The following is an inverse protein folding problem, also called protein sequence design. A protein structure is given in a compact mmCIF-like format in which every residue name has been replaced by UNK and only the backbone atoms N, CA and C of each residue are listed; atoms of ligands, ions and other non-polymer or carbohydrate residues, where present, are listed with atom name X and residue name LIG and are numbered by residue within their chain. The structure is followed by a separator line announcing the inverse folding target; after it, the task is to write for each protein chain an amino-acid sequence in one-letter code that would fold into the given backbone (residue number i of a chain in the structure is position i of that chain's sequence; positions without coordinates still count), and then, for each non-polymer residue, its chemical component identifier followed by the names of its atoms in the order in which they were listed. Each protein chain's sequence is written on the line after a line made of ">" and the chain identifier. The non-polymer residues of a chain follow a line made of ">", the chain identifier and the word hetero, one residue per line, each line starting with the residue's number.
data_IF_667521453258
#
_entry.id   IF_667521453258
#
_cell.length_a   1.000
_cell.length_b   1.000
_cell.length_c   1.000
_cell.angle_alpha   90.00
_cell.angle_beta   90.00
_cell.angle_gamma   90.00
#
_symmetry.space_group_name_H-M   'P 1'
#
loop_
_entity.id
_entity.type
_entity.pdbx_description
1 polymer ?
#
# COMPACT_ATOMS: atom_id res chain seq x y z
N UNK A 1 46.39 34.43 9.72
CA UNK A 1 45.03 35.49 9.66
C UNK A 1 44.13 34.16 9.05
N UNK A 2 43.90 32.85 8.63
CA UNK A 2 43.54 31.99 7.59
C UNK A 2 42.57 31.13 8.49
N UNK A 3 42.84 29.99 9.90
CA UNK A 3 42.23 28.85 9.99
C UNK A 3 40.61 29.08 10.22
N UNK A 4 40.22 30.24 10.78
CA UNK A 4 38.20 30.35 10.69
C UNK A 4 37.72 29.80 9.67
N UNK A 5 38.06 30.47 8.24
CA UNK A 5 37.22 30.49 7.48
C UNK A 5 37.92 29.07 6.86
N UNK A 6 38.61 28.29 6.83
CA UNK A 6 38.82 26.98 6.85
C UNK A 6 37.68 25.94 7.62
N UNK A 7 37.75 26.18 8.57
CA UNK A 7 37.19 25.79 9.72
C UNK A 7 35.56 25.96 9.58
N UNK A 8 35.23 27.21 9.30
CA UNK A 8 33.47 27.62 8.97
C UNK A 8 33.22 26.69 7.73
N UNK A 9 34.18 26.39 6.30
CA UNK A 9 33.78 25.99 4.84
C UNK A 9 33.72 24.28 5.75
N UNK A 10 34.58 23.65 6.31
CA UNK A 10 33.80 22.33 6.89
C UNK A 10 33.35 21.86 7.14
N UNK A 11 32.67 23.25 7.80
CA UNK A 11 31.35 22.85 9.09
C UNK A 11 30.15 23.03 7.75
N UNK A 12 29.89 23.83 6.93
CA UNK A 12 29.17 23.94 6.19
C UNK A 12 29.23 22.56 5.27
N UNK A 13 29.96 22.54 4.96
CA UNK A 13 30.31 20.94 4.04
C UNK A 13 29.80 19.37 4.60
N UNK A 14 30.23 19.46 6.24
CA UNK A 14 29.35 18.29 7.07
C UNK A 14 28.05 18.76 7.02
N UNK A 15 27.35 19.70 7.25
CA UNK A 15 25.81 19.82 7.61
C UNK A 15 25.28 19.78 6.34
N UNK A 16 25.74 20.24 5.14
CA UNK A 16 25.05 19.83 3.81
C UNK A 16 25.24 17.89 3.47
N UNK A 17 26.55 17.42 3.74
CA UNK A 17 26.23 15.95 3.59
C UNK A 17 25.46 15.10 4.56
N UNK A 18 24.93 15.81 6.17
CA UNK A 18 24.12 14.95 7.42
C UNK A 18 22.79 15.08 6.53
N UNK A 19 22.64 16.27 5.36
CA UNK A 19 21.02 16.56 5.05
C UNK A 19 20.77 15.52 4.20
N UNK A 20 21.52 14.85 3.79
CA UNK A 20 21.59 13.36 2.50
C UNK A 20 20.67 12.27 3.21
N UNK A 21 20.77 12.16 4.17
CA UNK A 21 20.66 10.87 5.24
C UNK A 21 18.95 10.31 5.73
N UNK A 22 18.07 11.42 4.57
CA UNK A 22 16.67 10.79 5.14
C UNK A 22 16.04 9.68 4.35
N UNK A 23 16.18 8.22 4.73
CA UNK A 23 15.78 7.15 4.81
C UNK A 23 14.01 7.18 5.01
N UNK A 24 13.17 7.23 4.09
CA UNK A 24 11.99 7.17 4.30
C UNK A 24 11.63 6.13 3.76
N UNK A 25 11.31 5.07 5.08
CA UNK A 25 10.56 3.58 5.12
C UNK A 25 9.08 4.12 4.35
N UNK A 26 8.89 3.42 3.36
CA UNK A 26 7.53 3.24 2.59
C UNK A 26 7.21 1.59 2.92
N UNK A 27 5.42 1.84 3.28
CA UNK A 27 4.85 0.34 4.09
C UNK A 27 3.52 0.51 2.95
N UNK A 28 2.89 -0.50 2.99
CA UNK A 28 1.41 -1.20 2.03
C UNK A 28 0.88 -1.35 3.57
N UNK A 29 -0.56 -1.23 2.42
CA UNK A 29 -1.79 -1.77 3.36
C UNK A 29 -1.67 -3.08 2.66
N UNK A 30 -2.36 -4.48 3.61
CA UNK A 30 -2.63 -5.48 2.55
C UNK A 30 -4.09 -5.73 3.11
N UNK A 31 -5.09 -5.98 2.80
CA UNK A 31 -6.13 -6.29 3.15
C UNK A 31 -6.55 -7.71 2.40
N UNK A 32 -6.05 -8.68 3.88
CA UNK A 32 -6.51 -10.21 3.19
C UNK A 32 -7.48 -10.67 2.90
N UNK A 33 -8.17 -11.47 1.99
CA UNK A 33 -9.43 -12.01 1.56
C UNK A 33 -9.79 -13.11 2.17
N UNK A 34 -8.94 -14.24 3.07
CA UNK A 34 -8.83 -15.48 3.62
C UNK A 34 -10.06 -15.83 4.53
N UNK A 35 -10.50 -16.72 4.16
CA UNK A 35 -11.47 -16.82 6.01
C UNK A 35 -11.37 -16.85 7.29
N UNK A 36 -9.96 -16.78 7.78
CA UNK A 36 -9.54 -17.15 9.10
C UNK A 36 -9.05 -15.60 9.22
N UNK A 37 -8.34 -14.53 8.30
CA UNK A 37 -7.81 -13.41 9.08
C UNK A 37 -8.94 -12.20 8.71
N UNK A 38 -9.88 -12.43 7.59
CA UNK A 38 -11.04 -11.00 7.08
C UNK A 38 -11.73 -11.25 8.02
N UNK A 39 -11.76 -10.10 9.26
CA UNK A 39 -13.34 -9.87 9.37
C UNK A 39 -14.82 -9.50 8.92
N UNK A 40 -14.27 -8.88 7.69
CA UNK A 40 -15.27 -8.07 6.91
C UNK A 40 -15.15 -8.00 5.05
N UNK A 41 -15.32 -9.10 4.45
CA UNK A 41 -14.68 -9.10 3.38
C UNK A 41 -15.49 -8.21 2.11
N UNK A 42 -16.80 -7.86 2.37
CA UNK A 42 -17.67 -7.13 1.98
C UNK A 42 -16.87 -5.40 2.35
N UNK A 43 -17.01 -5.35 3.27
CA UNK A 43 -16.14 -3.99 3.88
C UNK A 43 -15.12 -3.79 3.80
N UNK A 44 -14.32 -4.68 3.04
CA UNK A 44 -12.93 -4.86 2.30
C UNK A 44 -13.39 -4.63 0.93
N UNK A 45 -13.89 -4.66 -0.07
CA UNK A 45 -13.81 -4.51 -0.74
C UNK A 45 -14.34 -2.99 -1.48
N UNK A 46 -15.52 -2.70 -0.16
CA UNK A 46 -15.42 -1.19 0.33
C UNK A 46 -14.64 -0.44 0.02
N UNK A 47 -13.79 -1.18 0.99
CA UNK A 47 -12.48 0.05 1.07
C UNK A 47 -11.31 0.14 -0.40
N UNK A 48 -11.70 -0.89 -0.80
CA UNK A 48 -10.45 -0.76 -1.82
C UNK A 48 -11.33 -0.09 -2.92
N UNK A 49 -12.35 -0.42 -3.15
CA UNK A 49 -13.35 0.95 -4.38
C UNK A 49 -13.13 2.06 -3.54
N UNK A 50 -13.41 2.36 -2.50
CA UNK A 50 -12.84 3.63 -1.44
C UNK A 50 -11.52 4.59 -1.88
N UNK A 51 -10.82 3.58 -1.98
CA UNK A 51 -9.04 4.02 -2.26
C UNK A 51 -9.04 4.17 -3.77
N UNK A 52 -9.75 3.71 -4.83
CA UNK A 52 -9.60 3.79 -6.18
C UNK A 52 -10.53 5.31 -6.31
N UNK A 53 -11.87 5.15 -5.56
CA UNK A 53 -12.26 6.71 -5.91
C UNK A 53 -11.43 7.79 -5.62
N UNK A 54 -10.26 7.94 -4.44
CA UNK A 54 -9.10 8.76 -4.24
C UNK A 54 -8.27 8.63 -5.43
N UNK A 55 -8.34 8.01 -6.40
CA UNK A 55 -7.35 8.21 -7.60
C UNK A 55 -6.05 7.57 -7.21
N UNK A 56 -6.21 6.97 -5.94
CA UNK A 56 -4.73 5.74 -5.64
C UNK A 56 -5.30 4.45 -5.83
N UNK A 57 -4.12 4.01 -6.69
CA UNK A 57 -3.86 2.72 -7.57
C UNK A 57 -3.68 1.61 -6.31
N UNK A 58 -4.66 0.23 -6.92
CA UNK A 58 -5.03 -0.82 -5.92
C UNK A 58 -4.28 -1.94 -6.40
N UNK A 59 -3.54 -2.96 -6.19
CA UNK A 59 -3.14 -4.20 -6.61
C UNK A 59 -4.00 -5.21 -6.04
N UNK A 60 -4.91 -5.84 -7.11
CA UNK A 60 -5.75 -7.02 -6.43
C UNK A 60 -4.62 -8.24 -6.64
N UNK A 61 -4.22 -9.00 -6.03
CA UNK A 61 -3.63 -10.60 -5.60
C UNK A 61 -4.67 -11.38 -6.13
N UNK A 62 -5.21 -12.01 -7.30
CA UNK A 62 -5.59 -13.01 -7.33
C UNK A 62 -4.76 -14.47 -6.93
N UNK A 63 -5.87 -14.92 -6.61
CA UNK A 63 -5.60 -16.38 -5.77
C UNK A 63 -4.33 -15.80 -4.57
N UNK A 64 -4.23 -15.23 -4.96
CA UNK A 64 -3.09 -15.00 -3.07
C UNK A 64 -4.01 -14.70 -1.83
N UNK A 65 -4.05 -15.28 -0.60
CA UNK A 65 -4.58 -14.98 0.69
C UNK A 65 -6.34 -14.68 0.26
N UNK A 66 -6.70 -15.75 -0.98
CA UNK A 66 -8.21 -15.05 -1.18
C UNK A 66 -8.54 -14.02 -1.78
N UNK A 67 -8.01 -13.29 -2.57
CA UNK A 67 -7.66 -12.51 -3.76
C UNK A 67 -7.55 -11.43 -2.84
N UNK A 68 -6.55 -11.12 -1.79
CA UNK A 68 -6.01 -10.04 -0.97
C UNK A 68 -5.77 -8.70 -2.12
N UNK A 69 -6.66 -7.67 -1.62
CA UNK A 69 -5.64 -6.14 -2.02
C UNK A 69 -4.58 -5.44 -1.52
N UNK A 70 -3.39 -4.98 -2.06
CA UNK A 70 -2.56 -4.46 -1.27
C UNK A 70 -2.86 -2.87 -1.93
N UNK A 71 -2.78 -2.31 -0.88
CA UNK A 71 -3.01 -0.98 -1.36
C UNK A 71 -1.99 0.04 -0.54
N UNK A 72 -1.80 1.28 -1.35
CA UNK A 72 -0.71 2.26 -0.74
C UNK A 72 -1.17 2.74 1.04
N UNK A 73 0.15 2.71 1.49
CA UNK A 73 -0.46 2.97 3.01
C UNK A 73 -0.71 5.12 3.23
N UNK A 74 -1.23 4.82 4.24
CA UNK A 74 -2.12 6.11 4.52
C UNK A 74 -2.70 5.98 6.04
N UNK A 75 -2.86 7.19 6.80
CA UNK A 75 -3.33 7.52 8.05
C UNK A 75 -4.87 7.28 7.81
N UNK A 76 -5.65 7.84 7.03
CA UNK A 76 -6.95 8.03 6.78
C UNK A 76 -7.55 6.81 6.16
N UNK A 77 -6.57 5.78 5.56
CA UNK A 77 -7.19 4.20 5.18
C UNK A 77 -7.01 3.13 6.51
N UNK A 78 -6.12 3.25 7.30
CA UNK A 78 -6.06 2.63 8.13
C UNK A 78 -7.14 2.88 8.95
N UNK A 79 -7.41 4.23 9.08
CA UNK A 79 -8.61 4.73 10.04
C UNK A 79 -9.97 4.19 9.18
N UNK A 80 -9.75 3.92 8.05
CA UNK A 80 -11.59 3.85 7.62
C UNK A 80 -11.38 2.06 7.91
N UNK A 81 -10.20 1.48 7.77
CA UNK A 81 -10.25 0.20 7.97
C UNK A 81 -10.88 -0.24 9.61
N UNK A 82 -10.19 0.50 10.37
CA UNK A 82 -10.49 0.44 11.84
C UNK A 82 -12.34 0.79 12.23
N UNK A 83 -12.20 1.53 11.47
CA UNK A 83 -14.14 2.04 11.55
C UNK A 83 -14.86 1.28 11.00
N UNK A 84 -14.50 0.66 10.17
CA UNK A 84 -15.74 -0.33 9.09
C UNK A 84 -15.31 -1.63 9.93
N UNK A 85 -14.61 -2.43 10.79
CA UNK A 85 -14.39 -3.40 11.28
C UNK A 85 -13.38 -4.08 10.19
N UNK A 86 -12.65 -3.72 9.01
CA UNK A 86 -12.45 -4.56 8.25
C UNK A 86 -10.78 -4.96 8.68
N UNK A 87 -9.96 -6.36 8.71
CA UNK A 87 -9.07 -6.62 9.32
C UNK A 87 -7.89 -6.41 7.99
N UNK A 88 -6.44 -5.79 8.31
CA UNK A 88 -5.59 -5.30 7.86
C UNK A 88 -4.02 -5.67 8.34
N UNK A 89 -3.12 -5.91 7.56
CA UNK A 89 -2.00 -5.52 7.57
C UNK A 89 -0.61 -4.52 6.95
N UNK A 90 0.03 -3.81 7.52
CA UNK A 90 0.83 -3.24 7.43
C UNK A 90 2.21 -3.64 7.12
N UNK A 91 2.88 -3.64 5.94
CA UNK A 91 3.93 -4.95 5.47
C UNK A 91 5.00 -3.65 5.08
N UNK A 92 6.09 -3.71 5.27
CA UNK A 92 7.10 -2.96 4.76
C UNK A 92 7.20 -3.23 2.90
N UNK A 93 7.80 -2.12 1.93
CA UNK A 93 7.62 -2.35 0.40
C UNK A 93 8.58 -3.44 0.31
N UNK A 94 9.49 -4.22 1.08
CA UNK A 94 10.28 -5.02 0.46
C UNK A 94 9.32 -6.29 0.46
N UNK A 95 8.74 -6.37 1.51
CA UNK A 95 7.91 -7.35 2.02
C UNK A 95 6.55 -7.38 0.51
N UNK A 96 6.45 -6.73 0.08
CA UNK A 96 5.62 -6.05 -0.54
C UNK A 96 5.89 -6.68 -1.74
N UNK A 97 6.64 -6.39 -2.11
CA UNK A 97 7.83 -6.76 -3.61
C UNK A 97 8.11 -8.05 -3.64
N UNK A 98 8.54 -8.90 -2.21
CA UNK A 98 8.46 -9.98 -2.53
C UNK A 98 7.34 -11.33 -2.83
N UNK A 99 6.18 -10.60 -2.50
CA UNK A 99 4.82 -11.62 -2.04
C UNK A 99 4.58 -10.95 -3.60
N UNK A 100 5.05 -9.83 -4.55
CA UNK A 100 4.50 -9.69 -5.87
C UNK A 100 4.97 -10.82 -6.65
N UNK A 101 6.42 -10.48 -6.41
CA UNK A 101 7.75 -11.73 -6.82
C UNK A 101 7.37 -13.37 -7.06
N UNK A 102 6.65 -13.23 -6.14
CA UNK A 102 6.23 -14.85 -5.45
C UNK A 102 4.79 -15.10 -6.58
N UNK A 103 3.98 -14.50 -6.40
CA UNK A 103 2.96 -14.08 -7.38
C UNK A 103 3.16 -14.09 -8.88
N UNK A 104 4.25 -13.85 -9.15
CA UNK A 104 4.81 -13.54 -10.73
C UNK A 104 5.21 -14.91 -11.21
N UNK A 105 5.77 -15.92 -10.44
CA UNK A 105 6.23 -17.40 -10.96
C UNK A 105 5.58 -17.93 -11.67
N UNK A 106 5.81 -18.44 -12.95
CA UNK A 106 4.74 -18.61 -13.88
C UNK A 106 4.74 -20.34 -13.61
N UNK A 107 5.18 -20.99 -12.26
CA UNK A 107 4.63 -22.17 -11.59
C UNK A 107 3.35 -22.00 -10.47
N UNK A 108 3.33 -20.80 -10.17
CA UNK A 108 1.83 -20.50 -9.37
C UNK A 108 0.88 -19.83 -10.28
N UNK A 109 -0.55 -20.54 -9.96
CA UNK A 109 -1.74 -19.85 -10.56
C UNK A 109 -2.17 -18.72 -9.91
N UNK A 110 -1.23 -17.77 -9.96
CA UNK A 110 -1.47 -16.59 -9.27
C UNK A 110 -1.14 -15.14 -9.92
N UNK A 111 -1.66 -14.35 -9.83
CA UNK A 111 -2.01 -13.04 -10.90
C UNK A 111 -2.09 -11.87 -9.85
N UNK A 112 -1.24 -10.83 -9.98
CA UNK A 112 -1.57 -9.49 -9.33
C UNK A 112 -1.91 -8.34 -10.64
N UNK A 113 -2.82 -7.93 -10.45
CA UNK A 113 -3.74 -6.98 -11.13
C UNK A 113 -4.05 -5.51 -10.67
N UNK A 114 -3.29 -4.88 -11.30
CA UNK A 114 -3.62 -3.02 -11.34
C UNK A 114 -4.98 -2.51 -11.20
N UNK A 115 -5.05 -2.16 -10.42
CA UNK A 115 -7.03 -1.55 -10.63
C UNK A 115 -6.38 0.16 -10.50
N UNK A 116 -6.55 0.77 -11.49
CA UNK A 116 -6.42 2.27 -11.31
C UNK A 116 -7.59 3.45 -11.81
N UNK A 117 -8.72 2.84 -11.73
CA UNK A 117 -10.10 3.81 -11.04
C UNK A 117 -11.26 2.98 -10.46
N UNK A 118 -12.07 3.67 -10.13
CA UNK A 118 -13.46 2.94 -9.25
C UNK A 118 -14.35 2.57 -10.75
N UNK A 119 -14.85 1.57 -10.74
CA UNK A 119 -15.91 0.96 -11.51
C UNK A 119 -17.26 1.44 -11.41
N UNK A 120 -17.86 1.93 -12.12
CA UNK A 120 -19.28 2.22 -12.62
C UNK A 120 -19.82 1.01 -12.25
N UNK A 121 -20.72 1.58 -10.84
CA UNK A 121 -21.63 0.62 -10.02
C UNK A 121 -22.97 0.76 -10.94
N UNK A 122 -23.40 -0.01 -11.91
CA UNK A 122 -24.90 -0.14 -11.94
C UNK A 122 -25.03 -0.90 -11.48
N UNK A 123 -27.06 -0.71 -10.87
CA UNK A 123 -27.58 -1.73 -9.51
C UNK A 123 -28.66 -1.81 -10.82
N UNK A 124 -28.78 -2.95 -11.24
CA UNK A 124 -30.12 -3.67 -11.20
C UNK A 124 -30.94 -3.81 -10.54
N UNK A 125 -31.94 -3.20 -10.31
CA UNK A 125 -33.17 -3.83 -9.48
C UNK A 125 -34.30 -4.57 -10.81
N UNK A 126 -34.88 -5.69 -10.29
CA UNK A 126 -35.51 -6.70 -10.58
C UNK A 126 -36.82 -5.71 -11.11
N UNK A 127 -37.12 -5.64 -12.13
CA UNK A 127 -38.68 -5.38 -12.34
C UNK A 127 -39.68 -6.22 -11.47
N UNK A 128 -40.44 -5.92 -10.74
CA UNK A 128 -41.53 -6.54 -10.39
C UNK A 128 -42.06 -7.65 -10.92
#
# INVERSE_FOLDING_TARGET
>A
MFPKVKRLRAFFILLFLISFSSSSFATMILLPMDAESQENHLKAYGITYWVLTKQQKVQWLLNYRGGSFLLPDGESIRRECQIRGVSYEIISDAKAEAILDAISSPSQNQEAVILEKAPKIAVYSPKE
#
